data_IF_228222247577
#
_entry.id   IF_228222247577
#
_cell.length_a   1.000
_cell.length_b   1.000
_cell.length_c   1.000
_cell.angle_alpha   90.00
_cell.angle_beta   90.00
_cell.angle_gamma   90.00
#
_symmetry.space_group_name_H-M   'P 1'
#
loop_
_entity.id
_entity.type
_entity.pdbx_description
1 polymer ?
#
# COMPACT_ATOMS: atom_id res chain seq x y z
N UNK A 1 6.38 -9.88 -23.22
CA UNK A 1 5.79 -8.76 -22.89
C UNK A 1 5.51 -8.14 -21.64
N UNK A 2 4.34 -9.10 -20.77
CA UNK A 2 4.30 -8.61 -19.58
C UNK A 2 5.23 -8.82 -18.69
N UNK A 3 6.21 -9.32 -18.34
CA UNK A 3 7.52 -9.43 -17.73
C UNK A 3 8.41 -7.94 -18.04
N UNK A 4 8.40 -7.52 -19.31
CA UNK A 4 9.42 -6.69 -19.74
C UNK A 4 8.73 -5.21 -18.95
N UNK A 5 7.11 -5.28 -19.18
CA UNK A 5 6.02 -4.26 -18.51
C UNK A 5 6.36 -4.08 -17.06
N UNK A 6 6.68 -5.57 -16.26
CA UNK A 6 6.94 -5.24 -15.38
C UNK A 6 8.10 -4.84 -14.12
N UNK A 7 8.95 -5.15 -14.95
CA UNK A 7 10.39 -4.50 -14.70
C UNK A 7 10.22 -2.98 -14.72
N UNK A 8 10.12 -2.64 -16.37
CA UNK A 8 10.05 -0.53 -16.40
C UNK A 8 8.86 -0.06 -15.20
N UNK A 9 7.75 -0.72 -14.94
CA UNK A 9 6.63 -0.35 -13.52
C UNK A 9 7.73 -0.62 -12.41
N UNK A 10 8.47 -1.57 -11.87
CA UNK A 10 9.29 -1.44 -11.04
C UNK A 10 10.44 -0.30 -10.75
N UNK A 11 11.17 -0.17 -12.07
CA UNK A 11 12.19 1.01 -12.18
C UNK A 11 11.52 2.39 -11.92
N UNK A 12 10.48 2.41 -12.59
CA UNK A 12 9.43 3.76 -12.43
C UNK A 12 8.80 4.18 -11.20
N UNK A 13 8.09 2.59 -10.06
CA UNK A 13 8.07 3.06 -9.10
C UNK A 13 9.63 3.29 -7.93
N UNK A 14 10.68 2.49 -8.30
CA UNK A 14 11.88 3.69 -7.36
C UNK A 14 12.52 4.67 -7.92
N UNK A 15 12.40 5.02 -9.01
CA UNK A 15 12.66 6.66 -9.24
C UNK A 15 11.66 7.96 -8.96
N UNK A 16 10.30 7.48 -9.08
CA UNK A 16 9.55 8.07 -8.48
C UNK A 16 9.25 8.28 -6.72
N UNK A 17 9.40 7.54 -5.90
CA UNK A 17 10.34 7.24 -4.45
C UNK A 17 11.20 7.55 -4.22
N UNK A 18 11.76 7.49 -5.18
CA UNK A 18 13.75 8.38 -4.61
C UNK A 18 13.37 10.37 -4.83
N UNK A 19 12.55 10.20 -6.05
CA UNK A 19 12.52 11.73 -6.30
C UNK A 19 11.05 13.02 -5.41
N UNK A 20 10.54 11.68 -4.43
CA UNK A 20 9.58 12.15 -3.54
C UNK A 20 10.20 12.15 -2.22
N UNK A 21 10.96 11.22 -1.93
CA UNK A 21 12.04 11.23 -0.71
C UNK A 21 13.08 12.60 -0.89
N UNK A 22 13.59 12.90 -2.04
CA UNK A 22 14.21 13.86 -2.47
C UNK A 22 13.51 15.24 -1.98
N UNK A 23 12.16 15.51 -3.40
CA UNK A 23 11.54 16.54 -2.97
C UNK A 23 10.98 17.29 -1.84
N UNK A 24 10.32 16.09 -0.94
CA UNK A 24 9.78 16.39 -0.06
C UNK A 24 10.64 16.65 1.29
N UNK A 25 11.85 16.18 1.49
CA UNK A 25 12.87 16.32 2.60
C UNK A 25 12.75 14.64 3.44
N UNK A 26 11.86 13.77 2.99
CA UNK A 26 11.22 12.92 3.75
C UNK A 26 12.45 11.99 4.77
N UNK A 27 12.05 12.18 6.30
CA UNK A 27 13.07 11.34 6.74
C UNK A 27 12.81 10.00 7.14
N UNK A 28 13.00 9.39 5.90
CA UNK A 28 12.76 7.72 5.54
C UNK A 28 14.03 7.16 6.89
N UNK A 29 13.30 6.25 7.36
CA UNK A 29 13.89 5.25 8.77
C UNK A 29 14.59 4.40 7.76
N UNK A 30 16.11 4.13 8.21
CA UNK A 30 17.17 2.77 7.54
C UNK A 30 16.22 1.61 7.83
N UNK A 31 16.13 0.64 6.55
CA UNK A 31 15.66 -0.77 7.03
C UNK A 31 14.86 -0.66 6.71
N UNK A 32 14.06 -2.15 7.18
CA UNK A 32 12.27 -2.90 6.54
C UNK A 32 11.76 -1.62 7.16
N UNK A 33 10.50 -1.60 7.17
CA UNK A 33 9.28 -0.36 7.73
C UNK A 33 9.05 -0.49 9.19
N UNK A 34 9.47 0.80 10.09
CA UNK A 34 9.01 0.28 10.79
C UNK A 34 7.65 1.10 11.76
N UNK A 35 6.97 0.80 12.24
CA UNK A 35 5.91 1.19 13.09
C UNK A 35 6.03 2.50 13.78
N UNK A 36 5.16 2.91 13.80
CA UNK A 36 5.41 4.49 14.85
C UNK A 36 5.53 3.99 16.52
N UNK A 37 4.11 3.30 16.65
CA UNK A 37 4.61 2.78 17.94
C UNK A 37 3.55 1.44 18.01
N UNK A 38 3.83 0.87 19.45
CA UNK A 38 3.33 -0.66 19.89
C UNK A 38 1.47 -0.65 18.83
N UNK A 39 0.82 0.10 19.55
CA UNK A 39 -0.58 0.12 19.01
C UNK A 39 -0.37 -0.27 17.39
N UNK A 40 -0.35 0.99 16.67
CA UNK A 40 0.27 0.77 14.98
C UNK A 40 0.30 -0.84 14.72
N UNK A 41 1.65 -1.47 15.48
CA UNK A 41 1.47 -2.83 15.02
C UNK A 41 0.78 -3.50 15.16
N UNK A 42 -0.08 -3.31 16.69
CA UNK A 42 -1.67 -4.56 16.96
C UNK A 42 -2.64 -4.26 16.17
N UNK A 43 -2.50 -2.72 15.84
CA UNK A 43 -3.92 -2.30 15.27
C UNK A 43 -3.58 -2.81 13.82
N UNK A 44 -2.40 -2.59 13.11
CA UNK A 44 -2.53 -3.18 11.64
C UNK A 44 -2.64 -4.48 11.48
N UNK A 45 -2.37 -5.53 12.73
CA UNK A 45 -2.44 -7.25 12.75
C UNK A 45 -4.19 -7.21 13.10
N UNK A 46 -4.82 -6.47 13.72
CA UNK A 46 -6.20 -6.57 13.97
C UNK A 46 -6.68 -6.57 12.52
N UNK A 47 -5.89 -5.70 11.89
CA UNK A 47 -6.89 -4.92 10.66
C UNK A 47 -6.65 -6.33 9.61
N UNK A 48 -5.32 -6.91 9.16
CA UNK A 48 -5.05 -7.78 8.64
C UNK A 48 -6.20 -8.86 9.17
N UNK A 49 -5.93 -9.50 9.96
CA UNK A 49 -7.10 -10.31 10.49
C UNK A 49 -8.15 -10.14 10.34
N UNK A 50 -8.67 -9.30 10.14
CA UNK A 50 -10.70 -8.81 10.14
C UNK A 50 -10.35 -8.83 8.59
N UNK A 51 -9.74 -8.30 7.43
CA UNK A 51 -9.56 -8.25 6.47
C UNK A 51 -9.50 -9.94 5.77
N UNK A 52 -8.83 -10.42 6.24
CA UNK A 52 -8.68 -11.80 5.70
C UNK A 52 -10.01 -12.65 5.79
N UNK A 53 -10.41 -12.71 7.18
CA UNK A 53 -11.78 -13.17 7.80
C UNK A 53 -12.83 -12.65 7.06
N UNK A 54 -12.79 -11.70 6.80
CA UNK A 54 -14.37 -10.71 5.84
C UNK A 54 -13.87 -11.62 4.48
N UNK A 55 -12.83 -11.57 3.88
CA UNK A 55 -12.42 -12.39 2.76
C UNK A 55 -13.08 -13.61 2.85
N UNK A 56 -12.46 -14.81 3.56
CA UNK A 56 -12.56 -16.34 3.91
C UNK A 56 -14.25 -16.38 3.84
N UNK A 57 -14.80 -15.75 4.60
CA UNK A 57 -16.29 -16.12 5.28
C UNK A 57 -17.58 -15.52 4.30
N UNK A 58 -16.87 -14.33 3.01
CA UNK A 58 -17.90 -13.73 2.45
C UNK A 58 -18.15 -14.69 1.31
N UNK A 59 -19.77 -14.92 1.42
CA UNK A 59 -20.33 -15.50 0.31
C UNK A 59 -20.60 -14.71 -0.74
N UNK A 60 -20.51 -13.73 -0.61
CA UNK A 60 -20.59 -13.07 -2.50
C UNK A 60 -19.66 -13.30 -3.25
N UNK A 61 -20.12 -13.81 -4.59
CA UNK A 61 -19.27 -13.75 -5.31
C UNK A 61 -18.94 -12.51 -6.33
N UNK A 62 -20.11 -11.18 -5.94
CA UNK A 62 -19.62 -10.19 -6.77
C UNK A 62 -18.80 -9.17 -5.96
N UNK A 63 -18.49 -9.02 -4.78
CA UNK A 63 -17.47 -8.89 -4.51
C UNK A 63 -16.24 -8.97 -4.12
N UNK A 64 -15.89 -10.36 -4.75
CA UNK A 64 -14.73 -10.97 -4.53
C UNK A 64 -13.40 -10.02 -5.64
N UNK A 65 -13.97 -9.48 -6.68
CA UNK A 65 -13.45 -8.72 -7.49
C UNK A 65 -12.21 -7.51 -6.48
N UNK A 66 -13.15 -7.43 -5.76
CA UNK A 66 -12.74 -6.03 -5.21
C UNK A 66 -12.04 -5.98 -3.77
N UNK A 67 -11.86 -7.25 -3.18
CA UNK A 67 -11.28 -7.87 -1.71
C UNK A 67 -9.75 -6.97 -1.84
N UNK A 68 -9.21 -7.56 -3.18
CA UNK A 68 -7.74 -6.87 -2.90
C UNK A 68 -7.74 -5.40 -3.06
N UNK A 69 -8.40 -4.94 -4.06
CA UNK A 69 -8.48 -3.42 -4.05
C UNK A 69 -8.54 -2.60 -2.49
N UNK A 70 -9.43 -3.36 -2.08
CA UNK A 70 -10.32 -2.58 -0.51
C UNK A 70 -9.14 -3.22 0.66
N UNK A 71 -8.69 -4.48 0.49
CA UNK A 71 -7.59 -4.54 1.15
C UNK A 71 -6.24 -3.82 1.90
N UNK A 72 -6.05 -3.13 0.40
CA UNK A 72 -4.35 -2.50 0.13
C UNK A 72 -5.22 -1.11 0.62
N UNK A 73 -6.19 -0.86 0.32
CA UNK A 73 -6.90 0.77 0.66
C UNK A 73 -6.82 1.48 1.76
N UNK A 74 -7.91 -0.17 2.56
CA UNK A 74 -7.52 0.21 3.90
C UNK A 74 -6.45 -0.16 4.60
N UNK A 75 -5.50 -1.04 4.25
CA UNK A 75 -4.11 -1.57 5.25
C UNK A 75 -3.13 -0.07 4.79
N UNK A 76 -3.07 0.81 3.71
CA UNK A 76 -2.34 2.28 3.63
C UNK A 76 -2.73 3.48 3.47
N UNK A 77 -4.06 2.86 3.70
CA UNK A 77 -4.64 4.05 4.49
C UNK A 77 -4.58 4.76 6.18
N UNK A 78 -4.76 3.55 6.44
CA UNK A 78 -4.56 3.48 7.71
C UNK A 78 -3.38 3.55 8.71
N UNK A 79 -2.02 2.89 7.46
CA UNK A 79 -1.10 3.11 7.81
C UNK A 79 -0.39 4.90 7.21
N UNK A 80 -1.27 5.30 6.58
CA UNK A 80 -0.81 7.10 5.67
C UNK A 80 -1.54 7.58 7.10
N UNK A 81 -2.28 7.13 7.29
CA UNK A 81 -3.06 8.24 8.73
C UNK A 81 -2.30 8.32 10.52
N UNK A 82 -2.01 7.10 10.33
CA UNK A 82 -1.23 7.08 11.87
C UNK A 82 0.21 7.74 11.26
N UNK A 83 0.76 7.57 10.61
CA UNK A 83 1.79 8.02 9.93
C UNK A 83 1.77 10.00 10.08
N UNK A 84 1.08 10.13 9.30
CA UNK A 84 0.57 11.47 9.90
C UNK A 84 -0.07 12.24 10.88
N UNK A 85 -0.70 11.53 11.85
CA UNK A 85 -0.94 12.24 13.26
C UNK A 85 0.30 11.23 13.93
N UNK A 86 0.77 10.51 14.09
CA UNK A 86 1.75 10.88 15.27
C UNK A 86 3.09 11.01 14.68
N UNK A 87 3.55 10.76 13.66
CA UNK A 87 4.76 11.23 12.82
C UNK A 87 5.03 12.31 11.56
N UNK A 88 3.78 13.06 11.85
CA UNK A 88 3.62 14.07 10.61
C UNK A 88 4.76 14.72 10.35
N UNK A 89 5.80 15.20 10.84
CA UNK A 89 7.44 16.15 10.67
C UNK A 89 8.14 14.88 9.81
N UNK A 90 8.47 13.82 9.83
CA UNK A 90 8.95 13.23 9.02
C UNK A 90 8.46 12.78 7.51
N UNK A 91 7.03 13.19 7.66
CA UNK A 91 6.45 13.03 6.10
C UNK A 91 6.48 11.49 5.31
N UNK A 92 6.62 10.16 5.99
CA UNK A 92 6.45 9.12 5.73
C UNK A 92 5.35 8.84 5.23
N UNK A 93 4.12 9.19 5.85
CA UNK A 93 2.60 9.04 5.58
C UNK A 93 2.72 9.40 3.67
N UNK A 94 3.47 9.93 2.87
CA UNK A 94 3.76 10.42 1.73
C UNK A 94 4.26 9.16 0.99
N UNK A 95 5.13 8.68 1.49
CA UNK A 95 5.37 7.36 0.58
C UNK A 95 4.18 6.46 1.16
N UNK A 96 3.61 5.95 2.12
CA UNK A 96 2.51 5.25 2.52
C UNK A 96 1.33 5.45 1.45
N UNK A 97 1.30 6.45 0.92
CA UNK A 97 0.18 6.45 0.45
C UNK A 97 0.53 6.84 -1.28
N UNK A 98 1.99 7.19 -1.39
CA UNK A 98 2.53 6.71 -3.00
C UNK A 98 2.45 5.21 -3.08
N UNK A 99 2.93 4.31 -1.98
CA UNK A 99 3.00 2.74 -1.88
C UNK A 99 1.56 2.40 -2.46
N UNK A 100 0.52 2.42 -0.88
CA UNK A 100 -0.92 1.97 -1.35
C UNK A 100 -1.43 2.66 -3.07
N UNK A 101 -0.92 3.68 -3.56
CA UNK A 101 -1.57 4.09 -4.64
C UNK A 101 -1.29 3.59 -6.43
N UNK A 102 0.12 2.81 -6.07
CA UNK A 102 1.50 2.17 -6.85
C UNK A 102 0.69 0.86 -6.82
N UNK A 103 0.54 0.18 -5.49
CA UNK A 103 -0.39 -1.39 -5.51
C UNK A 103 -1.96 -1.25 -6.29
N UNK A 104 -2.56 0.08 -5.86
CA UNK A 104 -3.76 -0.32 -6.43
C UNK A 104 -3.24 0.04 -7.98
N UNK A 105 -3.02 0.64 -8.52
CA UNK A 105 -2.67 0.78 -10.09
C UNK A 105 -2.17 -0.86 -10.65
N UNK A 106 -1.42 -1.08 -9.87
CA UNK A 106 -0.90 -2.48 -10.35
C UNK A 106 -1.61 -3.52 -10.41
N UNK A 107 -2.95 -3.36 -9.82
CA UNK A 107 -3.89 -4.24 -9.42
C UNK A 107 -4.90 -4.21 -10.36
N UNK A 108 -4.82 -3.08 -10.86
CA UNK A 108 -6.12 -2.31 -11.66
C UNK A 108 -5.34 -2.79 -13.16
N UNK A 109 -3.90 -2.67 -13.71
CA UNK A 109 -3.64 -2.78 -14.73
C UNK A 109 -3.50 -4.24 -14.63
N UNK A 110 -2.90 -5.51 -13.84
CA UNK A 110 -3.52 -6.79 -13.96
C UNK A 110 -4.76 -7.18 -14.43
N UNK A 111 -5.49 -6.61 -13.61
CA UNK A 111 -6.74 -7.11 -14.09
C UNK A 111 -7.29 -6.68 -15.25
N UNK A 112 -6.86 -5.79 -15.84
CA UNK A 112 -7.40 -5.49 -17.66
C UNK A 112 -6.57 -5.62 -18.19
N UNK A 113 -5.23 -6.43 -18.02
CA UNK A 113 -4.20 -7.14 -18.92
C UNK A 113 -5.00 -9.01 -18.81
N UNK A 114 -5.51 -9.14 -18.01
CA UNK A 114 -5.89 -10.41 -17.70
C UNK A 114 -7.41 -10.70 -17.91
N UNK A 115 -8.20 -9.44 -17.63
CA UNK A 115 -9.85 -9.68 -18.08
C UNK A 115 -10.04 -9.73 -19.76
N UNK A 116 -8.43 -9.46 -20.31
CA UNK A 116 -8.59 -9.47 -22.23
C UNK A 116 -8.32 -10.71 -22.39
#
# INVERSE_FOLDING_TARGET
MIFIFLIAFLILVIVAEKIIINKFNIKKKKGLYKHVNKVHKWSEVVIIIALITMTFFSKSSELRQYYLPIFFTVLFGFRAFIEWKFEKESKVYILSILNGSTVLLLLIILKLFFLK
#
